data_IF_760372285000
#
_entry.id   IF_760372285000
#
_cell.length_a   1.000
_cell.length_b   1.000
_cell.length_c   1.000
_cell.angle_alpha   90.00
_cell.angle_beta   90.00
_cell.angle_gamma   90.00
#
_symmetry.space_group_name_H-M   'P 1'
#
loop_
_entity.id
_entity.type
_entity.pdbx_description
1 polymer ?
#
# COMPACT_ATOMS: atom_id res chain seq x y z
N UNK A 1 13.22 10.64 -5.52
CA UNK A 1 13.27 10.03 -4.17
C UNK A 1 12.53 8.51 -3.81
N UNK A 2 13.33 7.68 -3.04
CA UNK A 2 12.03 6.86 -3.19
C UNK A 2 11.41 6.90 -2.00
N UNK A 3 9.86 6.38 -2.38
CA UNK A 3 9.10 6.40 -1.88
C UNK A 3 8.03 5.25 -1.56
N UNK A 4 7.30 4.58 -0.46
CA UNK A 4 6.78 3.47 -0.07
C UNK A 4 5.39 4.05 0.31
N UNK A 5 4.48 3.97 -0.52
CA UNK A 5 2.93 4.23 -0.23
C UNK A 5 2.36 2.78 0.45
N UNK A 6 1.51 2.72 1.01
CA UNK A 6 1.32 1.41 2.23
C UNK A 6 -0.38 1.53 2.43
N UNK A 7 -1.12 0.86 2.07
CA UNK A 7 -2.48 0.51 1.96
C UNK A 7 -2.73 -0.17 3.08
N UNK A 8 -2.78 0.40 4.40
CA UNK A 8 -3.33 -0.43 5.80
C UNK A 8 -4.96 -1.46 5.53
N UNK A 9 -4.67 -2.30 6.96
CA UNK A 9 -6.18 -3.18 6.71
C UNK A 9 -7.35 -1.90 7.15
N UNK A 10 -8.21 -1.98 6.13
CA UNK A 10 -9.45 -1.66 6.20
C UNK A 10 -10.27 -2.20 5.74
N UNK A 11 -11.38 -2.45 6.32
CA UNK A 11 -13.16 -2.66 6.20
C UNK A 11 -12.83 -4.48 6.28
N UNK A 12 -12.40 -5.21 7.68
CA UNK A 12 -11.88 -6.09 7.44
C UNK A 12 -13.10 -7.02 7.87
N UNK A 13 -14.09 -6.72 7.83
CA UNK A 13 -15.60 -7.44 8.11
C UNK A 13 -16.14 -7.77 6.51
N UNK A 14 -15.63 -6.96 5.58
CA UNK A 14 -15.68 -7.90 4.14
C UNK A 14 -13.87 -8.04 3.25
N UNK A 15 -14.19 -8.92 2.06
CA UNK A 15 -12.99 -9.34 1.17
C UNK A 15 -12.23 -8.19 1.01
N UNK A 16 -11.04 -8.43 0.65
CA UNK A 16 -9.92 -6.91 0.09
C UNK A 16 -10.36 -6.90 -1.70
N UNK A 17 -11.17 -6.41 -2.14
CA UNK A 17 -11.41 -6.24 -3.17
C UNK A 17 -11.71 -4.85 -3.87
N UNK A 18 -11.22 -3.87 -3.14
CA UNK A 18 -11.33 -2.38 -3.34
C UNK A 18 -9.77 -2.08 -3.75
N UNK A 19 -9.92 -1.94 -5.03
CA UNK A 19 -8.16 -1.08 -5.02
C UNK A 19 -8.35 -0.09 -4.45
N UNK A 20 -7.39 0.66 -4.05
CA UNK A 20 -6.80 1.94 -3.46
C UNK A 20 -6.70 2.85 -4.18
N UNK A 21 -7.60 3.66 -4.76
CA UNK A 21 -7.32 4.31 -6.07
C UNK A 21 -6.85 5.56 -5.40
N UNK A 22 -7.08 6.22 -4.20
CA UNK A 22 -6.62 7.09 -3.68
C UNK A 22 -4.69 7.34 -3.87
N UNK A 23 -4.14 5.78 -3.44
CA UNK A 23 -2.70 5.58 -3.50
C UNK A 23 -2.51 5.46 -4.72
N UNK A 24 -3.26 5.08 -5.69
CA UNK A 24 -3.16 5.13 -7.55
C UNK A 24 -3.03 6.19 -7.94
N UNK A 25 -3.60 7.57 -7.39
CA UNK A 25 -3.80 8.98 -7.93
C UNK A 25 -2.11 9.41 -7.35
N UNK A 26 -2.32 9.00 -6.05
CA UNK A 26 -0.81 9.88 -5.88
C UNK A 26 0.24 9.15 -6.43
N UNK A 27 0.57 7.65 -6.71
CA UNK A 27 1.92 7.29 -7.29
C UNK A 27 1.55 7.85 -8.81
N UNK A 28 0.56 8.49 -8.98
CA UNK A 28 0.67 8.09 -10.57
C UNK A 28 1.27 10.28 -10.50
N UNK A 29 1.15 10.65 -9.36
CA UNK A 29 1.63 12.17 -9.87
C UNK A 29 3.31 11.77 -9.33
N UNK A 30 3.44 10.93 -8.27
CA UNK A 30 4.55 10.93 -8.19
C UNK A 30 5.99 10.24 -9.27
N UNK A 31 5.62 9.26 -9.80
CA UNK A 31 6.12 8.59 -10.55
C UNK A 31 6.50 9.62 -12.43
N UNK A 32 5.35 10.54 -12.24
CA UNK A 32 5.62 11.84 -13.06
C UNK A 32 6.32 12.49 -12.87
N UNK A 33 6.68 12.72 -11.47
CA UNK A 33 8.01 13.88 -11.20
C UNK A 33 9.17 12.92 -11.11
N UNK A 34 8.89 11.58 -11.27
CA UNK A 34 10.54 10.94 -11.52
C UNK A 34 10.67 10.48 -10.31
N UNK A 35 9.82 10.22 -9.68
CA UNK A 35 10.04 9.16 -7.77
C UNK A 35 10.41 7.74 -8.52
N UNK A 36 10.71 7.47 -7.77
CA UNK A 36 11.10 5.59 -7.32
C UNK A 36 9.77 5.77 -6.21
N UNK A 37 8.52 4.59 -7.11
CA UNK A 37 7.42 4.66 -5.69
C UNK A 37 7.07 3.24 -6.09
N UNK A 38 7.40 2.29 -4.93
CA UNK A 38 6.29 1.27 -4.36
C UNK A 38 5.37 1.71 -3.71
N UNK A 39 4.14 0.35 -3.84
CA UNK A 39 2.94 0.12 -3.33
C UNK A 39 2.70 -0.86 -2.65
N UNK A 40 2.49 -0.99 -1.41
CA UNK A 40 2.56 -2.17 -0.46
C UNK A 40 1.03 -1.97 0.03
N UNK A 41 0.07 -3.13 -0.49
CA UNK A 41 -1.20 -3.08 -0.23
C UNK A 41 -1.46 -4.31 1.37
N UNK A 42 -1.31 -4.03 2.21
CA UNK A 42 -1.35 -4.47 3.24
C UNK A 42 -2.79 -5.63 3.64
N UNK A 43 -4.04 -4.15 3.07
CA UNK A 43 -5.34 -4.73 3.15
C UNK A 43 -5.59 -5.75 2.45
N UNK A 44 -5.14 -6.13 1.12
CA UNK A 44 -5.37 -6.91 -0.09
C UNK A 44 -4.94 -8.56 0.62
N UNK A 45 -3.35 -7.99 1.52
CA UNK A 45 -3.20 -10.01 1.71
C UNK A 45 -3.30 -9.75 3.35
N UNK A 46 -3.72 -8.81 4.01
CA UNK A 46 -4.79 -9.25 5.47
C UNK A 46 -3.55 -9.57 6.38
N UNK A 47 -2.68 -9.01 6.34
CA UNK A 47 -1.12 -9.13 7.26
C UNK A 47 -1.72 -8.67 8.26
N UNK A 48 -1.60 -9.64 9.35
CA UNK A 48 -1.44 -9.29 11.30
C UNK A 48 -0.01 -8.61 11.23
N UNK A 49 0.10 -7.74 12.23
CA UNK A 49 1.16 -7.05 12.77
C UNK A 49 2.47 -7.60 12.97
N UNK A 50 2.43 -8.77 13.28
CA UNK A 50 4.20 -9.91 13.27
C UNK A 50 4.39 -10.06 11.79
N UNK A 51 3.47 -10.31 10.62
CA UNK A 51 4.21 -10.52 9.25
C UNK A 51 4.53 -9.05 8.65
N UNK A 52 4.20 -8.03 9.49
CA UNK A 52 4.39 -6.42 9.10
C UNK A 52 5.86 -6.34 9.83
N UNK A 53 5.60 -6.42 10.83
CA UNK A 53 7.22 -6.39 11.67
C UNK A 53 8.20 -7.21 10.88
N UNK A 54 8.18 -8.60 10.18
CA UNK A 54 8.92 -9.08 9.47
C UNK A 54 9.33 -8.15 8.47
N UNK A 55 8.73 -7.89 7.72
CA UNK A 55 9.26 -7.49 6.25
C UNK A 55 9.54 -6.34 6.54
N UNK A 56 10.04 -5.57 7.54
CA UNK A 56 10.32 -4.43 7.94
C UNK A 56 11.51 -4.27 8.27
N UNK A 57 11.92 -4.96 8.60
CA UNK A 57 13.24 -5.37 9.14
C UNK A 57 14.24 -5.31 8.23
#
# INVERSE_FOLDING_TARGET
MKVLLINPPIREWAKPNVFPSGLGYIASVLIKEEHDVEVLDINAYRWDKIRVSKNFK
#
